data_IF_986436838178
#
_entry.id   IF_986436838178
#
_cell.length_a   1.000
_cell.length_b   1.000
_cell.length_c   1.000
_cell.angle_alpha   90.00
_cell.angle_beta   90.00
_cell.angle_gamma   90.00
#
_symmetry.space_group_name_H-M   'P 1'
#
loop_
_entity.id
_entity.type
_entity.pdbx_description
1 polymer ?
#
# COMPACT_ATOMS: atom_id res chain seq x y z
N UNK A 1 -13.54 1.69 13.35
CA UNK A 1 -12.39 1.95 12.24
C UNK A 1 -12.01 3.30 11.30
N UNK A 2 -13.21 4.15 11.53
CA UNK A 2 -13.05 5.44 10.52
C UNK A 2 -12.35 6.80 10.84
N UNK A 3 -11.97 7.06 12.05
CA UNK A 3 -11.38 8.20 13.07
C UNK A 3 -9.74 8.40 12.15
N UNK A 4 -9.03 7.65 11.48
CA UNK A 4 -7.13 7.41 11.44
C UNK A 4 -6.66 8.91 10.84
N UNK A 5 -7.68 9.63 10.16
CA UNK A 5 -6.84 10.27 8.79
C UNK A 5 -6.27 11.33 9.23
N UNK A 6 -6.71 12.33 10.36
CA UNK A 6 -5.76 13.46 10.71
C UNK A 6 -4.41 12.75 11.38
N UNK A 7 -4.46 12.09 12.31
CA UNK A 7 -3.12 11.77 12.98
C UNK A 7 -2.48 10.82 12.06
N UNK A 8 -2.70 9.67 11.11
CA UNK A 8 -1.70 9.30 10.34
C UNK A 8 -0.70 10.78 9.27
N UNK A 9 -1.48 11.39 8.81
CA UNK A 9 -1.11 12.34 8.02
C UNK A 9 -0.38 13.45 8.76
N UNK A 10 -0.61 13.52 10.27
CA UNK A 10 0.63 14.37 10.83
C UNK A 10 1.79 13.53 11.45
N UNK A 11 1.84 12.36 11.19
CA UNK A 11 2.76 11.34 11.60
C UNK A 11 3.88 11.44 10.49
N UNK A 12 3.29 11.65 8.72
CA UNK A 12 4.00 11.78 7.55
C UNK A 12 4.66 13.01 6.96
N UNK A 13 4.40 14.25 8.18
CA UNK A 13 4.79 15.39 7.49
C UNK A 13 3.55 15.91 6.87
N UNK A 14 2.40 15.45 6.56
CA UNK A 14 1.26 16.23 6.15
C UNK A 14 1.99 16.49 4.37
N UNK A 15 2.74 15.99 4.02
CA UNK A 15 3.29 16.87 2.37
C UNK A 15 2.65 15.50 1.55
N UNK A 16 2.25 15.44 0.16
CA UNK A 16 1.77 14.33 -0.71
C UNK A 16 3.30 13.77 -1.17
N UNK A 17 4.46 14.23 -0.89
CA UNK A 17 5.52 13.70 -1.71
C UNK A 17 7.06 14.20 -0.74
N UNK A 18 7.59 13.08 -1.27
CA UNK A 18 8.61 13.29 -0.13
C UNK A 18 9.42 12.12 -0.18
N UNK A 19 10.58 11.70 0.47
CA UNK A 19 11.42 10.48 0.80
C UNK A 19 11.27 9.81 1.99
N UNK A 20 11.18 8.79 2.24
CA UNK A 20 10.05 7.53 3.28
C UNK A 20 10.96 6.37 4.13
N UNK A 21 11.78 6.70 4.55
CA UNK A 21 12.62 5.30 4.94
C UNK A 21 12.19 4.49 5.90
N UNK A 22 11.57 3.24 6.55
CA UNK A 22 11.43 2.35 7.17
C UNK A 22 12.39 1.33 7.13
N UNK A 23 13.01 1.05 8.62
CA UNK A 23 13.79 -0.05 9.39
C UNK A 23 13.00 -0.74 10.37
N UNK A 24 12.22 -2.02 9.58
CA UNK A 24 11.53 -2.64 10.47
C UNK A 24 12.21 -4.44 10.52
N UNK A 25 11.49 -4.83 11.43
CA UNK A 25 12.01 -6.77 11.28
C UNK A 25 10.44 -6.96 11.29
N UNK A 26 10.52 -7.75 10.08
CA UNK A 26 9.23 -8.55 9.56
C UNK A 26 9.29 -10.12 10.69
N UNK A 27 8.16 -10.36 11.42
CA UNK A 27 7.57 -11.60 12.21
C UNK A 27 7.48 -12.37 10.97
N UNK A 28 8.37 -13.64 10.78
CA UNK A 28 8.34 -14.46 10.06
C UNK A 28 7.35 -15.65 10.31
N UNK A 29 6.20 -15.77 10.83
CA UNK A 29 4.75 -16.42 11.67
C UNK A 29 4.33 -16.83 10.43
N UNK A 30 4.00 -17.85 10.36
CA UNK A 30 2.44 -18.72 9.46
C UNK A 30 1.53 -18.17 9.81
N UNK A 31 1.02 -17.36 8.83
CA UNK A 31 -0.14 -16.15 8.96
C UNK A 31 -0.67 -15.33 9.76
N UNK A 32 0.62 -14.73 9.51
CA UNK A 32 0.74 -13.28 9.77
C UNK A 32 1.00 -12.71 8.69
N UNK A 33 0.28 -11.53 8.63
CA UNK A 33 0.21 -10.55 7.01
C UNK A 33 0.94 -8.95 7.63
N UNK A 34 2.27 -8.74 7.40
CA UNK A 34 2.52 -8.04 8.13
C UNK A 34 2.75 -6.78 6.97
N UNK A 35 2.40 -5.81 7.42
CA UNK A 35 2.34 -4.40 6.00
C UNK A 35 2.64 -3.02 6.31
N UNK A 36 3.57 -2.31 5.56
CA UNK A 36 4.12 -1.21 5.47
C UNK A 36 3.40 -0.49 4.32
N UNK A 37 2.62 0.43 4.69
CA UNK A 37 1.70 0.99 3.44
C UNK A 37 1.42 2.47 4.32
N UNK A 38 0.66 3.53 3.15
CA UNK A 38 0.24 4.46 2.70
C UNK A 38 -1.03 4.35 2.44
N UNK A 39 -1.76 5.18 2.74
CA UNK A 39 -2.88 5.77 2.23
C UNK A 39 -3.01 7.33 2.07
N UNK A 40 -3.79 7.62 0.56
CA UNK A 40 -4.23 8.88 0.61
C UNK A 40 -5.08 10.00 1.40
N UNK A 41 -5.35 10.96 1.23
CA UNK A 41 -5.35 11.92 2.35
C UNK A 41 -6.83 12.15 2.32
N UNK A 42 -7.87 12.02 1.07
CA UNK A 42 -9.14 12.71 0.74
C UNK A 42 -9.60 11.57 0.15
N UNK A 43 -10.91 11.37 0.17
CA UNK A 43 -11.56 10.87 -0.71
C UNK A 43 -11.94 8.92 -0.22
N UNK A 44 -12.56 7.88 -0.74
CA UNK A 44 -12.60 6.70 -0.45
C UNK A 44 -11.61 5.64 -1.21
N UNK A 45 -11.57 4.68 -0.18
CA UNK A 45 -10.89 3.64 -0.77
C UNK A 45 -11.59 3.04 -2.18
N UNK A 46 -10.95 2.49 -3.48
CA UNK A 46 -9.22 2.80 -3.47
C UNK A 46 -9.03 4.25 -4.58
N UNK A 47 -10.38 4.76 -4.58
CA UNK A 47 -9.88 6.35 -4.90
C UNK A 47 -9.06 6.83 -4.61
N UNK A 48 -9.04 7.21 -3.11
CA UNK A 48 -8.01 7.89 -2.63
C UNK A 48 -6.28 7.32 -2.46
N UNK A 49 -6.24 6.20 -3.48
CA UNK A 49 -5.15 5.99 -3.62
C UNK A 49 -4.40 4.93 -2.03
N UNK A 50 -3.92 4.60 -2.37
CA UNK A 50 -2.64 3.13 -1.87
C UNK A 50 -1.46 2.74 -2.19
N UNK A 51 -0.61 3.16 -1.46
CA UNK A 51 1.14 2.67 -1.51
C UNK A 51 1.51 1.70 -0.68
N UNK A 52 1.43 0.31 -1.09
CA UNK A 52 2.21 -0.96 -0.37
C UNK A 52 3.67 -0.72 -0.23
N UNK A 53 4.06 -0.24 0.60
CA UNK A 53 6.00 -0.67 0.35
C UNK A 53 6.12 -1.32 0.18
N UNK A 54 5.44 -2.43 1.88
CA UNK A 54 5.90 -3.68 1.84
C UNK A 54 4.93 -4.71 2.68
N UNK A 55 4.65 -5.44 1.75
CA UNK A 55 3.73 -6.81 2.61
C UNK A 55 4.47 -8.09 2.42
N UNK A 56 4.43 -8.71 3.36
CA UNK A 56 4.61 -10.04 4.08
C UNK A 56 3.37 -11.47 4.48
N UNK A 57 3.04 -11.91 3.73
CA UNK A 57 1.78 -12.77 4.14
C UNK A 57 2.21 -14.48 4.40
N UNK A 58 2.76 -14.62 5.64
CA UNK A 58 3.30 -15.87 5.99
C UNK A 58 2.57 -17.23 5.79
N UNK A 59 1.37 -16.89 4.97
CA UNK A 59 0.81 -18.06 4.10
C UNK A 59 1.16 -18.61 2.83
N UNK A 60 1.64 -17.63 2.36
CA UNK A 60 2.32 -17.60 0.85
C UNK A 60 3.17 -17.10 0.42
N UNK A 61 4.26 -16.21 1.31
CA UNK A 61 5.72 -15.69 1.24
C UNK A 61 6.37 -16.91 1.92
N UNK A 62 8.27 -17.01 1.46
CA UNK A 62 8.80 -17.24 2.17
C UNK A 62 9.74 -15.97 2.52
N UNK A 63 10.57 -16.21 3.73
CA UNK A 63 11.51 -15.59 4.46
C UNK A 63 11.81 -14.60 3.65
N UNK A 64 12.04 -14.43 2.55
CA UNK A 64 12.51 -13.15 1.47
C UNK A 64 11.76 -12.42 0.64
N UNK A 65 10.95 -12.88 0.67
CA UNK A 65 9.53 -12.75 -0.41
C UNK A 65 8.98 -11.40 0.28
N UNK A 66 9.06 -10.36 -0.36
CA UNK A 66 8.21 -9.10 -0.21
C UNK A 66 7.60 -9.14 -1.07
N UNK A 67 6.08 -8.49 -1.01
CA UNK A 67 5.38 -8.12 -2.16
C UNK A 67 5.53 -6.33 -2.06
N UNK A 68 4.76 -5.80 -3.47
CA UNK A 68 4.91 -4.07 -3.16
C UNK A 68 3.79 -4.03 -4.07
N UNK A 69 2.89 -3.05 -3.77
CA UNK A 69 1.60 -2.76 -4.59
C UNK A 69 1.48 -1.44 -4.76
N UNK A 70 0.36 -0.99 -5.54
CA UNK A 70 -0.61 0.53 -5.85
C UNK A 70 -1.48 0.54 -6.22
N UNK A 71 -2.81 0.34 -5.19
CA UNK A 71 -4.15 0.85 -5.62
C UNK A 71 -4.61 1.91 -5.56
N UNK A 72 -5.80 2.17 -6.80
CA UNK A 72 -6.21 3.28 -7.30
C UNK A 72 -7.47 2.67 -7.54
N UNK A 73 -8.40 3.74 -8.24
CA UNK A 73 -9.54 3.57 -8.44
C UNK A 73 -9.94 2.68 -9.91
N UNK A 74 -8.67 2.28 -10.44
CA UNK A 74 -8.60 1.70 -11.54
C UNK A 74 -7.91 0.42 -11.54
N UNK A 75 -7.05 0.31 -10.58
CA UNK A 75 -6.18 -1.31 -10.37
C UNK A 75 -6.74 -1.14 -8.46
N UNK A 76 -7.19 -2.23 -8.38
CA UNK A 76 -7.29 -2.83 -6.68
C UNK A 76 -8.02 -3.85 -6.54
N UNK A 77 -7.65 -4.54 -5.63
CA UNK A 77 -8.48 -5.63 -5.23
C UNK A 77 -7.60 -7.04 -6.18
N UNK A 78 -6.62 -7.28 -6.51
CA UNK A 78 -5.63 -8.12 -7.29
C UNK A 78 -6.16 -8.72 -8.92
N UNK A 79 -7.19 -7.16 -9.17
CA UNK A 79 -7.24 -7.40 -10.81
C UNK A 79 -6.60 -7.40 -12.15
N UNK A 80 -5.31 -8.00 -12.00
CA UNK A 80 -4.39 -8.27 -13.01
C UNK A 80 -5.35 -7.67 -14.39
N UNK A 81 -6.21 -9.32 -14.53
CA UNK A 81 -7.00 -9.48 -15.71
C UNK A 81 -7.89 -8.69 -15.90
N UNK A 82 -8.10 -7.19 -15.52
CA UNK A 82 -8.63 -5.80 -16.15
C UNK A 82 -7.75 -4.64 -15.89
N UNK A 83 -6.72 -4.88 -15.58
CA UNK A 83 -5.59 -3.80 -15.99
C UNK A 83 -5.51 -3.19 -17.08
N UNK A 84 -6.11 -2.27 -17.41
CA UNK A 84 -5.85 -1.22 -18.45
C UNK A 84 -4.14 -1.94 -19.72
N UNK A 85 -4.30 -2.38 -19.91
CA UNK A 85 -2.74 -2.66 -20.71
C UNK A 85 -2.06 -1.31 -21.66
N UNK A 86 -2.93 -0.35 -21.72
CA UNK A 86 -2.37 1.34 -21.83
C UNK A 86 -1.76 2.07 -20.93
N UNK A 87 -0.79 2.11 -21.14
CA UNK A 87 -0.15 3.10 -20.61
C UNK A 87 -0.53 4.22 -20.03
N UNK A 88 -1.11 4.83 -18.84
CA UNK A 88 -1.80 6.04 -18.60
C UNK A 88 -0.97 7.19 -18.86
N UNK A 89 0.25 6.96 -19.30
CA UNK A 89 1.01 8.83 -19.62
C UNK A 89 1.13 8.94 -20.88
N UNK A 90 0.21 7.76 -22.00
CA UNK A 90 -0.08 8.48 -22.89
C UNK A 90 -1.16 9.05 -23.40
N UNK A 91 -2.06 10.17 -22.60
CA UNK A 91 -2.92 10.80 -22.36
C UNK A 91 -2.77 11.88 -22.24
#
# INVERSE_FOLDING_TARGET
MKSCCSFYWQAVGSEPYGFYEVRAKIPCVRGAWSAIWMLGKDGDWPDRGEIDITEWFGAYSDEYTLTSAVHNGVFSGGDLANAPTSNPLTA
#
